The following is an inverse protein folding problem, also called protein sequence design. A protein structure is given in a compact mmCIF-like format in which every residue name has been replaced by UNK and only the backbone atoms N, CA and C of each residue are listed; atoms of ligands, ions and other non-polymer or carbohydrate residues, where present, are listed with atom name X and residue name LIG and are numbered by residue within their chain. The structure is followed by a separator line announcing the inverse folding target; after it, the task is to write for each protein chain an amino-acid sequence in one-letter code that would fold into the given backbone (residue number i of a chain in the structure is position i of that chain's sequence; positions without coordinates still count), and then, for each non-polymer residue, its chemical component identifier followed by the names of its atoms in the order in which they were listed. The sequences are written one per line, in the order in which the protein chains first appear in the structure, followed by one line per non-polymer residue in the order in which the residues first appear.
data_IF_645670765431
#
_entry.id   IF_645670765431
#
_cell.length_a   1.000
_cell.length_b   1.000
_cell.length_c   1.000
_cell.angle_alpha   90.00
_cell.angle_beta   90.00
_cell.angle_gamma   90.00
#
_symmetry.space_group_name_H-M   'P 1'
#
loop_
_entity.id
_entity.type
_entity.pdbx_description
1 polymer ?
#
# COMPACT_ATOMS: atom_id res chain seq x y z
N UNK A 1 17.75 -27.40 8.00
CA UNK A 1 16.30 -28.49 8.87
C UNK A 1 14.95 -27.80 8.56
N UNK A 2 14.56 -28.28 8.03
CA UNK A 2 12.77 -27.95 7.99
C UNK A 2 12.38 -27.74 9.36
N UNK A 3 11.47 -27.15 9.44
CA UNK A 3 10.62 -26.97 10.58
C UNK A 3 9.07 -27.47 10.52
N UNK A 4 8.89 -29.00 10.54
CA UNK A 4 7.74 -29.53 10.60
C UNK A 4 6.82 -29.10 11.47
N UNK A 5 5.92 -28.30 10.48
CA UNK A 5 4.84 -27.47 11.29
C UNK A 5 3.99 -28.54 11.09
N UNK A 6 3.75 -29.89 12.37
CA UNK A 6 2.78 -30.72 11.97
C UNK A 6 1.37 -30.40 11.74
N UNK A 7 0.53 -30.69 11.00
CA UNK A 7 -0.50 -30.32 11.05
C UNK A 7 -1.79 -30.21 11.68
N UNK A 8 -2.34 -28.96 12.23
CA UNK A 8 -3.84 -29.19 12.83
C UNK A 8 -3.71 -27.85 12.51
N UNK A 9 -4.26 -26.96 11.57
CA UNK A 9 -4.73 -25.78 10.99
C UNK A 9 -5.73 -25.56 11.67
N UNK A 10 -5.71 -24.70 12.81
CA UNK A 10 -6.86 -24.53 13.42
C UNK A 10 -7.57 -23.71 12.38
N UNK A 11 -8.63 -24.01 12.28
CA UNK A 11 -9.71 -23.26 11.29
C UNK A 11 -10.49 -22.40 12.16
N UNK A 12 -9.95 -21.54 11.65
CA UNK A 12 -10.67 -20.20 12.63
C UNK A 12 -12.09 -19.65 11.85
N UNK A 13 -12.67 -20.19 13.14
CA UNK A 13 -14.51 -20.06 12.31
C UNK A 13 -14.98 -18.39 12.37
N UNK A 14 -15.08 -18.15 11.39
CA UNK A 14 -16.19 -16.68 11.33
C UNK A 14 -17.58 -16.79 11.99
N UNK A 15 -17.92 -17.24 13.17
CA UNK A 15 -18.72 -16.62 13.93
C UNK A 15 -19.99 -16.10 13.52
N UNK A 16 -19.76 -14.80 12.53
CA UNK A 16 -20.76 -13.80 12.50
C UNK A 16 -20.21 -12.63 11.51
N UNK A 17 -20.95 -12.36 10.74
CA UNK A 17 -21.12 -11.08 10.16
C UNK A 17 -21.85 -10.36 10.42
N UNK A 18 -21.63 -8.56 10.59
CA UNK A 18 -22.65 -7.83 10.66
C UNK A 18 -22.36 -6.58 9.35
N UNK A 19 -23.19 -6.17 8.32
CA UNK A 19 -23.21 -5.23 7.79
C UNK A 19 -23.73 -4.35 8.75
N UNK A 20 -23.51 -2.82 8.96
CA UNK A 20 -24.08 -1.75 9.67
C UNK A 20 -24.91 -0.56 8.33
N UNK A 21 -26.33 -0.52 7.98
CA UNK A 21 -26.69 0.03 7.61
C UNK A 21 -26.33 1.19 7.36
N UNK A 22 -26.09 2.28 6.07
CA UNK A 22 -25.58 3.47 6.45
C UNK A 22 -26.96 4.39 6.71
N UNK A 23 -26.70 5.74 7.60
CA UNK A 23 -28.11 6.83 7.72
C UNK A 23 -27.73 7.31 6.64
N UNK A 24 -27.02 7.45 5.79
CA UNK A 24 -27.56 8.78 4.62
C UNK A 24 -27.23 6.77 2.70
N UNK A 25 -28.16 7.32 2.27
CA UNK A 25 -28.38 6.39 0.95
C UNK A 25 -27.73 7.39 0.30
N UNK A 26 -27.23 8.15 0.15
CA UNK A 26 -26.62 9.33 -1.17
C UNK A 26 -25.08 9.55 -0.69
N UNK A 27 -24.29 9.64 -0.94
CA UNK A 27 -22.46 10.03 -0.77
C UNK A 27 -22.40 10.56 -1.53
N UNK A 28 -21.69 11.86 -1.28
CA UNK A 28 -21.01 12.72 -2.37
C UNK A 28 -19.51 12.14 -2.52
N UNK A 29 -18.62 11.82 -4.00
CA UNK A 29 -17.62 11.67 -4.39
C UNK A 29 -16.89 12.31 -4.96
N UNK A 30 -15.58 12.72 -4.53
CA UNK A 30 -14.47 13.83 -4.87
C UNK A 30 -13.83 13.15 -6.38
N UNK A 31 -14.03 13.67 -7.70
CA UNK A 31 -12.91 12.84 -9.00
C UNK A 31 -11.80 11.64 -7.76
N UNK A 32 -10.91 12.12 -7.26
CA UNK A 32 -10.13 11.41 -6.31
C UNK A 32 -10.69 10.19 -5.91
N UNK A 33 -11.85 9.76 -5.45
CA UNK A 33 -12.69 8.66 -5.16
C UNK A 33 -13.06 7.91 -6.44
N UNK A 34 -13.60 8.26 -7.94
CA UNK A 34 -14.12 7.84 -8.79
C UNK A 34 -13.26 6.19 -9.30
N UNK A 35 -11.97 6.55 -9.69
CA UNK A 35 -11.44 5.27 -10.45
C UNK A 35 -11.28 4.49 -9.40
N UNK A 36 -11.58 4.01 -8.42
CA UNK A 36 -11.33 3.04 -6.78
C UNK A 36 -12.26 2.49 -6.59
N UNK A 37 -13.15 2.96 -7.33
CA UNK A 37 -14.75 3.02 -6.80
C UNK A 37 -15.48 1.52 -6.74
N UNK A 38 -14.23 0.81 -7.42
CA UNK A 38 -14.91 -1.43 -7.23
C UNK A 38 -13.65 -1.82 -7.05
N UNK A 39 -12.72 -1.06 -6.29
CA UNK A 39 -11.74 -1.14 -5.42
C UNK A 39 -12.46 -1.71 -4.11
N UNK A 40 -11.38 -3.06 -3.89
CA UNK A 40 -12.20 -2.91 -2.15
C UNK A 40 -11.53 -2.71 -1.27
N UNK A 41 -11.98 -2.49 -0.17
CA UNK A 41 -11.55 -1.59 1.15
C UNK A 41 -10.28 -1.84 1.69
N UNK A 42 -9.18 -1.61 1.94
CA UNK A 42 -8.09 -2.01 2.25
C UNK A 42 -8.20 -2.54 3.76
N UNK A 43 -7.95 -4.07 3.62
CA UNK A 43 -7.89 -4.84 4.65
C UNK A 43 -6.59 -4.28 5.45
N UNK A 44 -6.17 -4.91 6.80
CA UNK A 44 -5.53 -4.99 7.68
C UNK A 44 -5.78 -5.63 8.92
N UNK A 45 -4.55 -6.86 9.27
CA UNK A 45 -4.28 -7.93 10.07
C UNK A 45 -3.61 -7.09 11.36
N UNK A 46 -4.39 -6.85 12.15
CA UNK A 46 -3.65 -6.48 13.29
C UNK A 46 -3.05 -8.13 14.45
N UNK A 47 -1.84 -8.05 14.69
CA UNK A 47 -1.59 -9.16 15.47
C UNK A 47 -1.66 -8.82 16.80
N UNK A 48 -1.76 -8.76 17.36
CA UNK A 48 -1.31 -8.67 19.39
C UNK A 48 -1.20 -9.90 19.84
N UNK A 49 -0.10 -9.76 20.76
CA UNK A 49 0.27 -10.71 21.92
C UNK A 49 -0.38 -10.32 23.77
N UNK A 50 -1.11 -11.24 23.92
CA UNK A 50 -1.81 -11.10 25.26
C UNK A 50 -0.63 -11.27 26.63
N UNK A 51 -0.99 -10.38 27.24
CA UNK A 51 0.12 -10.39 28.22
C UNK A 51 -0.03 -11.60 29.45
N UNK A 52 -1.12 -12.26 29.53
CA UNK A 52 -0.66 -13.18 30.40
C UNK A 52 -1.39 -14.53 29.45
N UNK A 53 -1.60 -14.43 27.98
CA UNK A 53 -1.79 -15.70 27.12
C UNK A 53 -3.26 -16.01 26.81
N UNK A 54 -4.04 -17.05 27.33
CA UNK A 54 -5.91 -16.98 27.22
C UNK A 54 -6.33 -16.74 28.13
N UNK A 55 -5.65 -16.66 29.55
CA UNK A 55 -6.46 -16.25 30.87
C UNK A 55 -6.81 -14.46 30.35
N UNK A 56 -6.37 -13.84 29.64
CA UNK A 56 -6.73 -12.74 29.27
C UNK A 56 -8.06 -12.26 27.89
N UNK A 57 -7.84 -13.12 27.55
CA UNK A 57 -9.11 -13.46 25.99
C UNK A 57 -10.08 -12.35 26.06
N UNK A 58 -10.93 -13.10 27.38
CA UNK A 58 -12.07 -12.59 27.74
C UNK A 58 -12.64 -10.59 27.54
N UNK A 59 -10.95 -10.69 28.71
CA UNK A 59 -11.04 -9.48 29.22
C UNK A 59 -10.36 -8.21 27.94
N UNK A 60 -9.67 -9.11 27.04
CA UNK A 60 -9.13 -8.05 26.11
C UNK A 60 -10.13 -8.04 24.96
N UNK A 61 -11.40 -8.88 24.68
CA UNK A 61 -11.98 -8.94 23.52
C UNK A 61 -13.56 -8.06 24.64
N UNK A 62 -13.71 -7.62 25.76
CA UNK A 62 -14.64 -6.59 25.72
C UNK A 62 -13.92 -5.56 25.46
N UNK A 63 -12.69 -5.35 25.85
CA UNK A 63 -11.58 -3.96 25.43
C UNK A 63 -11.99 -3.32 24.34
N UNK A 64 -11.79 -4.02 23.66
CA UNK A 64 -11.58 -4.43 22.06
C UNK A 64 -12.96 -4.33 21.43
N UNK A 65 -13.86 -4.58 22.18
CA UNK A 65 -15.09 -4.23 21.99
C UNK A 65 -15.48 -2.97 22.51
N UNK A 66 -15.47 -2.42 23.01
CA UNK A 66 -15.70 -0.97 24.20
C UNK A 66 -15.11 0.13 23.01
N UNK A 67 -13.53 -0.20 22.90
CA UNK A 67 -13.22 0.75 21.76
C UNK A 67 -13.16 0.82 20.96
N UNK A 68 -13.80 -0.22 20.07
CA UNK A 68 -14.42 0.06 18.83
C UNK A 68 -15.72 0.23 18.98
N UNK A 69 -16.31 0.47 19.96
CA UNK A 69 -17.40 1.29 20.39
C UNK A 69 -17.36 2.37 19.88
N UNK A 70 -16.74 2.88 21.08
CA UNK A 70 -15.87 4.73 20.90
C UNK A 70 -15.46 4.79 19.34
N UNK A 71 -14.64 4.14 18.76
CA UNK A 71 -14.27 4.30 17.53
C UNK A 71 -15.39 4.86 16.50
N UNK A 72 -16.57 3.55 16.58
CA UNK A 72 -17.42 4.27 15.73
C UNK A 72 -18.22 5.11 15.82
N UNK A 73 -18.31 5.92 17.07
CA UNK A 73 -18.97 6.90 17.56
C UNK A 73 -18.22 7.96 16.39
N UNK A 74 -16.51 8.04 16.15
CA UNK A 74 -16.48 9.42 15.40
C UNK A 74 -16.44 9.51 14.39
N UNK A 75 -16.23 7.67 13.58
CA UNK A 75 -16.74 7.72 12.14
C UNK A 75 -18.11 7.42 11.86
N UNK A 76 -18.82 7.85 12.55
CA UNK A 76 -20.54 7.76 12.82
C UNK A 76 -20.97 9.45 12.63
N UNK A 77 -20.46 10.01 11.54
CA UNK A 77 -20.92 10.77 10.63
C UNK A 77 -22.14 10.19 9.97
N UNK A 78 -21.67 9.37 10.04
CA UNK A 78 -23.40 8.41 10.13
C UNK A 78 -24.60 8.67 11.19
N UNK A 79 -24.36 9.15 13.03
CA UNK A 79 -24.69 9.23 14.11
C UNK A 79 -23.67 9.83 15.19
N UNK A 80 -23.08 10.99 14.98
CA UNK A 80 -22.51 11.83 16.12
C UNK A 80 -22.60 11.72 17.56
N UNK A 81 -21.82 11.90 18.39
CA UNK A 81 -21.96 12.86 19.55
C UNK A 81 -20.65 12.55 20.32
N UNK A 82 -19.34 13.12 19.91
CA UNK A 82 -18.16 13.35 20.67
C UNK A 82 -17.65 14.59 19.90
N UNK A 83 -16.83 15.58 21.12
CA UNK A 83 -15.53 16.58 20.83
C UNK A 83 -14.46 15.83 20.30
N UNK A 84 -13.41 16.03 19.47
CA UNK A 84 -12.41 15.00 19.33
C UNK A 84 -10.94 16.72 19.00
N UNK A 85 -9.83 16.38 19.32
CA UNK A 85 -8.70 17.71 19.09
C UNK A 85 -9.15 18.62 17.96
N UNK A 86 -9.71 17.54 16.65
CA UNK A 86 -9.66 18.27 15.68
C UNK A 86 -11.19 17.43 14.87
N UNK A 87 -11.88 17.81 14.36
CA UNK A 87 -13.28 17.46 13.28
C UNK A 87 -12.50 16.75 11.79
N UNK A 88 -12.88 15.54 11.18
CA UNK A 88 -12.75 15.19 10.22
C UNK A 88 -13.51 16.25 9.34
N UNK A 89 -13.16 16.72 7.89
CA UNK A 89 -13.85 17.66 7.16
C UNK A 89 -14.38 16.46 6.32
N UNK A 90 -15.26 16.65 5.75
CA UNK A 90 -16.45 15.50 5.46
C UNK A 90 -16.96 16.19 4.12
N UNK A 91 -16.35 17.42 3.49
CA UNK A 91 -16.99 18.69 2.58
C UNK A 91 -15.85 18.30 1.62
N UNK A 92 -16.49 16.84 0.67
CA UNK A 92 -16.24 16.17 -0.78
C UNK A 92 -15.57 17.64 -1.59
N UNK A 93 -16.59 18.78 -1.32
CA UNK A 93 -15.63 19.70 -2.77
C UNK A 93 -14.56 20.63 -2.41
N UNK A 94 -14.22 19.85 -0.85
CA UNK A 94 -13.25 20.74 -0.50
C UNK A 94 -11.90 20.39 -1.93
N UNK A 95 -11.45 19.31 -1.88
CA UNK A 95 -10.72 18.14 -2.57
C UNK A 95 -10.91 18.98 -4.18
N UNK A 96 -12.22 18.44 -4.28
CA UNK A 96 -12.38 19.17 -6.05
C UNK A 96 -13.81 19.17 -6.28
N UNK A 97 -14.81 19.68 -6.74
CA UNK A 97 -15.73 20.28 -7.15
C UNK A 97 -16.46 19.94 -8.82
N UNK A 98 -15.99 19.34 -9.12
CA UNK A 98 -16.28 18.82 -10.44
C UNK A 98 -17.45 17.76 -10.71
N UNK A 99 -18.05 17.47 -10.98
CA UNK A 99 -19.15 16.79 -11.89
C UNK A 99 -19.00 15.82 -12.85
N UNK A 100 -18.82 14.50 -12.70
CA UNK A 100 -18.45 13.48 -13.50
C UNK A 100 -19.63 12.35 -13.70
N UNK A 101 -19.59 12.29 -15.34
CA UNK A 101 -20.65 11.33 -15.47
C UNK A 101 -19.62 9.99 -15.41
N UNK A 102 -20.17 8.89 -14.64
CA UNK A 102 -19.84 7.33 -14.82
C UNK A 102 -20.45 6.25 -14.51
N UNK A 103 -20.74 5.58 -15.42
CA UNK A 103 -21.39 4.07 -15.48
C UNK A 103 -20.58 3.26 -14.72
N UNK A 104 -21.54 3.11 -13.46
CA UNK A 104 -21.02 1.80 -12.29
C UNK A 104 -21.21 0.75 -12.71
N UNK A 105 -20.79 -0.46 -12.84
CA UNK A 105 -20.94 -1.89 -12.41
C UNK A 105 -21.83 -2.27 -11.55
N UNK A 106 -22.01 -3.51 -11.71
CA UNK A 106 -23.56 -3.85 -10.99
C UNK A 106 -23.10 -4.49 -9.65
N UNK A 107 -21.78 -4.81 -9.41
CA UNK A 107 -20.95 -4.99 -8.21
C UNK A 107 -19.07 -4.55 -8.72
N UNK A 108 -18.40 -4.57 -7.58
CA UNK A 108 -16.64 -4.93 -7.35
C UNK A 108 -16.25 -6.15 -8.54
N UNK A 109 -16.89 -7.16 -8.33
CA UNK A 109 -16.98 -8.33 -8.66
C UNK A 109 -16.74 -8.55 -10.54
N UNK A 110 -18.31 -7.91 -10.51
CA UNK A 110 -18.57 -7.88 -11.86
C UNK A 110 -17.40 -6.51 -12.84
N UNK A 111 -16.82 -5.74 -12.00
CA UNK A 111 -16.19 -4.65 -12.82
C UNK A 111 -14.51 -5.82 -13.13
N UNK A 112 -14.53 -6.50 -12.09
CA UNK A 112 -13.07 -7.46 -11.77
C UNK A 112 -13.38 -8.16 -12.86
N UNK A 113 -14.48 -8.93 -13.38
CA UNK A 113 -14.65 -9.75 -14.67
C UNK A 113 -14.29 -9.05 -15.90
N UNK A 114 -14.58 -7.77 -16.13
CA UNK A 114 -14.28 -7.34 -17.20
C UNK A 114 -12.91 -6.82 -17.86
N UNK A 115 -11.82 -7.26 -16.70
CA UNK A 115 -10.23 -6.26 -16.96
C UNK A 115 -9.99 -7.21 -18.21
N UNK A 116 -9.28 -6.35 -18.88
CA UNK A 116 -9.11 -6.67 -20.54
C UNK A 116 -7.56 -7.42 -20.04
N UNK A 117 -6.70 -7.80 -19.15
CA UNK A 117 -5.91 -8.36 -19.53
C UNK A 117 -5.82 -9.99 -18.57
N UNK A 118 -7.27 -10.52 -18.48
CA UNK A 118 -7.79 -11.62 -18.52
C UNK A 118 -8.17 -12.29 -16.90
N UNK A 119 -8.28 -12.84 -16.41
CA UNK A 119 -8.76 -13.80 -15.39
C UNK A 119 -7.50 -13.53 -14.02
N UNK A 120 -7.42 -13.16 -13.07
CA UNK A 120 -6.19 -12.85 -11.70
C UNK A 120 -5.64 -14.41 -12.08
N UNK A 121 -4.61 -14.18 -12.61
CA UNK A 121 -3.66 -15.41 -12.13
C UNK A 121 -3.39 -15.58 -10.50
N UNK A 122 -2.86 -17.18 -9.99
CA UNK A 122 -2.62 -17.45 -8.88
C UNK A 122 -1.44 -16.90 -8.27
N UNK A 123 -1.51 -16.23 -6.79
CA UNK A 123 -1.05 -15.54 -6.09
C UNK A 123 -0.04 -15.88 -4.78
N UNK A 124 1.18 -16.07 -5.03
CA UNK A 124 1.84 -16.16 -3.78
C UNK A 124 2.13 -14.80 -2.79
N UNK A 125 1.81 -14.77 -1.73
CA UNK A 125 2.81 -13.47 -0.88
C UNK A 125 3.60 -14.02 0.27
N UNK A 126 4.50 -13.42 0.23
CA UNK A 126 5.78 -13.65 0.78
C UNK A 126 5.97 -12.03 1.64
N UNK A 127 6.40 -12.16 3.10
CA UNK A 127 7.07 -11.46 3.87
C UNK A 127 8.25 -11.58 4.01
N UNK A 128 8.97 -10.91 3.63
CA UNK A 128 10.79 -10.12 4.02
C UNK A 128 11.15 -9.22 4.60
N UNK A 129 11.39 -9.64 5.63
CA UNK A 129 12.02 -8.73 6.65
C UNK A 129 13.52 -8.28 6.67
N UNK A 130 13.81 -6.61 6.07
CA UNK A 130 14.81 -6.03 6.27
C UNK A 130 15.18 -5.33 7.10
N UNK A 131 16.06 -5.62 8.39
CA UNK A 131 16.78 -5.30 9.62
C UNK A 131 17.16 -3.91 9.21
N UNK A 132 17.17 -2.65 9.99
CA UNK A 132 17.70 -1.87 9.77
C UNK A 132 18.96 -1.42 9.24
N UNK A 133 20.32 -2.16 9.65
CA UNK A 133 21.53 -2.71 9.51
C UNK A 133 21.03 -2.93 7.37
N UNK A 134 20.24 -3.63 7.02
CA UNK A 134 20.35 -4.31 5.82
C UNK A 134 19.62 -2.93 5.11
N UNK A 135 18.29 -2.10 5.44
CA UNK A 135 18.35 -1.18 4.68
C UNK A 135 19.16 0.26 4.95
N UNK A 136 20.12 0.26 6.15
CA UNK A 136 20.91 1.54 5.81
C UNK A 136 21.91 1.31 4.52
N UNK A 137 22.58 -0.04 4.62
CA UNK A 137 23.28 -0.84 3.47
C UNK A 137 22.55 -0.61 2.14
N UNK A 138 21.28 -1.21 1.87
CA UNK A 138 20.42 -0.58 0.93
C UNK A 138 20.83 1.06 0.29
N UNK A 139 20.44 1.03 1.17
CA UNK A 139 20.02 3.02 0.80
C UNK A 139 21.61 3.38 0.59
N UNK A 140 22.48 3.10 1.57
CA UNK A 140 24.17 3.61 1.63
C UNK A 140 24.52 3.14 -0.03
N UNK A 141 24.31 1.84 -0.61
CA UNK A 141 24.63 1.26 -1.73
C UNK A 141 24.31 2.34 -3.12
N UNK A 142 22.81 2.58 -2.69
CA UNK A 142 21.77 3.45 -4.23
C UNK A 142 22.40 5.01 -3.80
N UNK A 143 22.88 5.72 -2.58
CA UNK A 143 23.70 6.93 -2.79
C UNK A 143 25.46 7.08 -2.98
N UNK A 144 25.78 6.07 -3.18
CA UNK A 144 27.84 5.71 -3.51
C UNK A 144 28.21 6.44 -4.66
N UNK A 145 27.20 6.34 -5.42
CA UNK A 145 27.67 7.07 -6.78
C UNK A 145 27.19 9.14 -7.48
N UNK A 146 26.41 9.04 -5.82
CA UNK A 146 26.00 10.38 -6.19
C UNK A 146 26.82 11.76 -6.58
N UNK A 147 26.59 12.95 -7.46
CA UNK A 147 26.91 13.61 -7.31
C UNK A 147 27.25 14.67 -6.79
N UNK A 148 28.64 15.62 -5.97
CA UNK A 148 28.53 16.83 -4.57
C UNK A 148 27.63 17.06 -4.92
N UNK A 149 26.57 17.42 -4.22
CA UNK A 149 25.55 18.49 -3.58
C UNK A 149 24.08 17.80 -4.03
N UNK A 150 24.15 16.51 -4.94
CA UNK A 150 23.17 16.13 -5.02
C UNK A 150 22.31 15.89 -3.78
N UNK A 151 20.84 15.83 -3.40
CA UNK A 151 19.75 15.19 -2.96
C UNK A 151 19.57 14.39 -2.54
N UNK A 152 20.40 13.35 -1.64
CA UNK A 152 20.24 11.79 -1.10
C UNK A 152 18.74 10.97 -1.40
N UNK A 153 19.04 10.00 -1.83
CA UNK A 153 17.71 9.29 -1.92
C UNK A 153 17.21 9.06 -0.39
N UNK A 154 16.16 8.46 -0.18
CA UNK A 154 15.21 8.07 1.37
C UNK A 154 15.62 6.68 1.06
N UNK A 155 14.94 6.02 2.30
CA UNK A 155 15.36 4.64 2.22
C UNK A 155 14.08 3.92 1.82
N UNK A 156 12.73 4.58 1.46
CA UNK A 156 12.06 4.27 0.79
C UNK A 156 11.94 3.99 -1.35
N UNK A 157 12.67 5.53 -1.34
CA UNK A 157 13.40 5.23 -2.50
C UNK A 157 14.26 4.02 -2.91
N UNK A 158 15.33 4.11 -2.00
CA UNK A 158 16.37 2.79 -2.19
C UNK A 158 15.67 1.52 -2.06
N UNK A 159 15.22 1.65 -1.07
CA UNK A 159 14.24 -0.03 -1.37
C UNK A 159 13.73 -0.24 -1.80
N UNK A 160 12.53 0.78 -2.31
CA UNK A 160 11.77 0.64 -3.61
C UNK A 160 12.12 0.49 -4.91
N UNK A 161 13.98 0.95 -5.16
CA UNK A 161 14.35 0.70 -6.25
C UNK A 161 14.78 -0.65 -6.08
N UNK A 162 15.89 -1.34 -5.21
CA UNK A 162 16.22 -2.39 -5.16
C UNK A 162 15.02 -4.16 -5.32
N UNK A 163 13.80 -3.83 -4.68
CA UNK A 163 12.34 -4.57 -4.80
C UNK A 163 12.33 -4.46 -6.31
N UNK A 164 12.10 -3.20 -6.92
CA UNK A 164 11.80 -3.15 -8.50
C UNK A 164 13.03 -4.05 -9.57
N UNK A 165 13.90 -3.84 -8.90
CA UNK A 165 15.19 -4.49 -10.09
C UNK A 165 15.23 -5.90 -9.37
N UNK A 166 14.59 -6.43 -8.59
CA UNK A 166 14.71 -7.65 -8.19
C UNK A 166 13.72 -8.49 -8.42
N UNK A 167 12.29 -7.93 -8.32
CA UNK A 167 11.14 -8.42 -9.33
C UNK A 167 11.09 -8.77 -10.57
N UNK A 168 11.95 -7.61 -11.29
CA UNK A 168 11.80 -7.11 -12.44
C UNK A 168 12.85 -8.42 -13.14
N UNK A 169 13.94 -8.85 -12.30
CA UNK A 169 14.80 -10.18 -12.38
C UNK A 169 14.23 -11.09 -12.32
N UNK A 170 13.82 -11.49 -11.22
CA UNK A 170 12.96 -12.68 -11.16
C UNK A 170 12.09 -12.99 -11.51
N UNK A 171 11.07 -11.98 -12.57
CA UNK A 171 10.28 -12.31 -13.52
C UNK A 171 10.87 -12.49 -14.77
N UNK A 172 12.68 -12.44 -15.02
CA UNK A 172 12.78 -13.05 -16.24
C UNK A 172 12.40 -11.92 -17.66
N UNK A 173 12.71 -10.72 -17.24
CA UNK A 173 11.98 -10.16 -18.51
C UNK A 173 13.04 -9.45 -19.24
N UNK A 174 13.02 -9.74 -20.41
CA UNK A 174 13.71 -9.31 -21.77
C UNK A 174 14.03 -7.92 -21.76
N UNK A 175 15.69 -7.95 -22.29
CA UNK A 175 15.95 -6.53 -22.26
C UNK A 175 14.69 -5.21 -22.76
N UNK A 176 13.95 -5.49 -23.40
CA UNK A 176 12.93 -4.82 -24.63
C UNK A 176 12.02 -4.79 -23.50
N UNK A 177 11.39 -5.52 -22.83
CA UNK A 177 10.48 -5.74 -21.90
C UNK A 177 10.21 -4.06 -21.04
N UNK A 178 8.99 -3.19 -21.61
CA UNK A 178 8.83 -2.66 -20.20
C UNK A 178 8.79 -2.49 -18.68
N UNK A 179 9.04 -2.10 -17.57
CA UNK A 179 9.07 -2.86 -16.59
C UNK A 179 8.29 -1.09 -15.77
N UNK A 180 7.19 -1.58 -14.75
CA UNK A 180 6.89 -0.02 -14.03
C UNK A 180 7.07 -0.18 -12.82
N UNK A 181 7.78 0.64 -12.13
CA UNK A 181 7.50 1.03 -11.01
C UNK A 181 6.47 2.18 -10.54
N UNK A 182 5.08 1.88 -9.25
CA UNK A 182 4.28 2.64 -8.71
C UNK A 182 4.17 2.90 -7.75
N UNK A 183 3.67 3.86 -7.11
CA UNK A 183 3.91 4.53 -6.00
C UNK A 183 2.18 5.44 -5.90
N UNK A 184 1.74 5.24 -4.70
CA UNK A 184 0.33 5.91 -4.59
C UNK A 184 0.94 7.46 -3.37
N UNK A 185 0.59 8.01 -3.92
CA UNK A 185 0.92 9.70 -3.26
C UNK A 185 -0.36 10.10 -2.55
N UNK A 186 0.03 10.63 -1.29
CA UNK A 186 -1.27 11.47 -0.67
C UNK A 186 -0.95 12.99 -1.21
N UNK A 187 -2.25 13.03 -2.11
CA UNK A 187 -1.79 14.51 -2.76
C UNK A 187 -2.38 16.08 -2.02
N UNK A 188 -2.89 15.43 -0.63
CA UNK A 188 -3.17 16.49 0.87
C UNK A 188 -2.43 17.60 0.71
N UNK A 189 -1.02 17.81 0.80
CA UNK A 189 -0.04 18.76 0.97
C UNK A 189 0.67 19.25 0.04
N UNK A 190 0.35 18.08 -1.32
CA UNK A 190 0.83 18.66 -2.62
C UNK A 190 -0.08 19.37 -3.41
N UNK A 191 -1.88 19.37 -3.23
CA UNK A 191 -2.59 20.63 -3.89
C UNK A 191 -2.17 22.26 -3.28
N UNK A 192 -2.66 22.64 -4.35
CA UNK A 192 -2.59 24.61 -4.01
C UNK A 192 -3.88 25.04 -4.27
N UNK A 193 -4.13 25.63 -2.72
CA UNK A 193 -4.26 25.75 -1.68
C UNK A 193 -4.10 23.94 -0.87
N UNK A 194 -2.96 23.76 0.01
CA UNK A 194 -2.99 22.38 0.79
C UNK A 194 -4.16 22.07 0.86
N UNK A 195 -4.49 20.70 1.10
CA UNK A 195 -5.70 20.62 1.99
C UNK A 195 -5.33 20.00 3.17
N UNK A 196 -6.59 20.13 3.92
CA UNK A 196 -6.05 19.82 5.60
C UNK A 196 -6.09 18.45 5.61
N UNK A 197 -4.93 18.22 6.70
CA UNK A 197 -4.83 16.90 7.11
C UNK A 197 -6.29 15.85 7.71
N UNK A 198 -6.93 17.07 8.05
CA UNK A 198 -8.40 16.56 9.00
C UNK A 198 -9.62 16.03 7.44
N UNK A 199 -9.12 16.41 6.54
CA UNK A 199 -9.84 16.02 5.08
C UNK A 199 -10.30 14.41 5.38
N UNK A 200 -11.49 14.12 5.60
CA UNK A 200 -11.90 12.72 5.65
C UNK A 200 -12.09 12.17 4.14
N UNK A 201 -11.27 11.39 3.18
CA UNK A 201 -11.59 10.49 2.11
C UNK A 201 -9.86 10.68 1.50
N UNK A 202 -10.59 10.17 0.23
CA UNK A 202 -9.22 10.43 -0.80
C UNK A 202 -8.56 11.29 -1.27
N UNK A 203 -7.46 11.40 -1.67
CA UNK A 203 -7.03 12.27 -1.61
C UNK A 203 -5.58 11.49 -2.49
N UNK A 204 -5.75 10.75 -3.35
CA UNK A 204 -4.76 9.69 -3.67
C UNK A 204 -4.28 9.73 -5.15
N UNK A 205 -2.90 10.03 -6.01
CA UNK A 205 -3.13 9.29 -6.95
C UNK A 205 -1.71 8.43 -7.38
N UNK A 206 -1.76 7.89 -8.57
CA UNK A 206 -0.91 6.78 -8.81
C UNK A 206 0.15 7.40 -9.19
N UNK A 207 1.50 7.51 -9.14
CA UNK A 207 2.45 8.07 -9.42
C UNK A 207 3.57 6.80 -10.17
N UNK A 208 3.38 7.27 -11.73
CA UNK A 208 4.43 5.54 -12.21
C UNK A 208 5.62 6.40 -12.84
N UNK A 209 6.64 5.47 -12.73
CA UNK A 209 7.59 5.47 -14.05
C UNK A 209 8.02 4.15 -14.12
N UNK A 210 8.73 4.03 -15.61
CA UNK A 210 9.22 3.15 -16.38
C UNK A 210 9.63 3.06 -17.92
N UNK A 211 10.70 1.89 -17.62
CA UNK A 211 11.64 1.90 -18.59
C UNK A 211 12.14 0.56 -19.09
N UNK A 212 12.68 0.17 -19.78
CA UNK A 212 12.99 -0.86 -20.52
C UNK A 212 13.64 -1.69 -19.71
N UNK A 213 13.49 -3.06 -19.29
CA UNK A 213 14.17 -4.12 -18.06
C UNK A 213 15.45 -4.50 -17.83
N UNK A 214 16.34 -4.25 -19.54
CA UNK A 214 17.53 -3.85 -20.23
C UNK A 214 18.07 -2.77 -19.14
N UNK A 215 17.47 -1.80 -19.63
CA UNK A 215 18.22 -0.44 -19.02
C UNK A 215 17.93 -0.34 -17.33
N UNK A 216 16.84 -0.96 -16.74
CA UNK A 216 16.98 -1.10 -15.24
C UNK A 216 17.61 -1.96 -14.34
N UNK A 217 17.80 -3.31 -15.45
CA UNK A 217 18.55 -4.11 -14.82
C UNK A 217 20.55 -4.13 -14.79
N UNK A 218 20.78 -3.30 -16.35
CA UNK A 218 21.88 -3.35 -16.64
C UNK A 218 22.67 -2.00 -15.99
N UNK A 219 21.82 -0.87 -15.47
CA UNK A 219 22.03 0.46 -15.23
C UNK A 219 22.67 0.05 -13.37
N UNK A 220 23.16 0.87 -13.50
CA UNK A 220 23.86 1.04 -11.44
C UNK A 220 22.31 1.07 -10.59
N UNK A 221 22.62 1.03 -9.06
CA UNK A 221 21.62 1.22 -8.51
C UNK A 221 20.93 2.56 -7.98
N UNK A 222 21.72 3.15 -8.19
CA UNK A 222 21.24 4.77 -8.47
C UNK A 222 20.36 4.98 -9.74
N UNK A 223 20.06 4.59 -10.94
CA UNK A 223 19.25 5.10 -11.28
C UNK A 223 17.96 4.70 -11.42
N UNK A 224 17.68 3.51 -10.54
CA UNK A 224 16.33 2.89 -10.53
C UNK A 224 16.01 4.12 -8.84
N UNK A 225 16.34 4.26 -8.03
CA UNK A 225 16.10 5.42 -6.79
C UNK A 225 16.29 6.50 -7.30
N UNK A 226 16.86 7.26 -8.58
CA UNK A 226 16.67 8.22 -9.08
C UNK A 226 15.40 8.42 -9.80
N UNK A 227 15.13 7.79 -10.30
CA UNK A 227 13.99 7.70 -11.27
C UNK A 227 12.27 7.97 -10.21
N UNK A 228 12.47 7.09 -9.38
CA UNK A 228 11.83 7.28 -8.52
C UNK A 228 11.70 8.32 -7.72
N UNK A 229 12.77 9.22 -7.21
CA UNK A 229 13.07 10.26 -6.71
C UNK A 229 12.42 11.52 -7.90
N UNK A 230 12.98 11.45 -8.90
CA UNK A 230 12.32 12.41 -9.79
C UNK A 230 10.63 12.17 -10.20
N UNK A 231 9.90 11.00 -10.40
CA UNK A 231 8.67 11.02 -10.69
C UNK A 231 7.99 11.51 -9.09
N UNK A 232 8.27 11.03 -8.45
CA UNK A 232 7.73 11.78 -6.63
C UNK A 232 7.52 13.11 -6.53
N UNK A 233 8.93 13.66 -7.16
CA UNK A 233 8.85 15.00 -7.46
C UNK A 233 8.70 15.59 -7.86
N UNK A 234 8.71 15.29 -9.37
CA UNK A 234 7.23 16.02 -10.48
C UNK A 234 6.33 16.01 -10.45
N UNK A 235 5.64 15.26 -9.58
CA UNK A 235 4.32 15.08 -8.99
C UNK A 235 3.68 16.02 -7.96
N UNK A 236 3.63 17.50 -8.70
CA UNK A 236 3.25 18.40 -7.69
C UNK A 236 1.77 18.80 -8.02
N UNK A 237 1.49 20.37 -7.46
CA UNK A 237 0.24 20.64 -7.53
C UNK A 237 -0.40 20.82 -9.07
N UNK A 238 0.63 21.30 -9.98
CA UNK A 238 0.18 21.36 -11.33
C UNK A 238 -0.14 20.10 -12.19
N UNK A 239 0.80 18.87 -11.89
CA UNK A 239 0.82 17.74 -12.01
C UNK A 239 -0.50 16.58 -11.47
N UNK A 240 -0.57 17.56 -10.33
CA UNK A 240 -2.02 16.68 -9.95
C UNK A 240 -3.35 17.24 -10.00
N UNK A 241 -3.37 18.43 -10.53
CA UNK A 241 -4.40 19.53 -11.23
C UNK A 241 -4.57 18.60 -12.66
N UNK A 242 -3.64 18.67 -13.62
CA UNK A 242 -4.06 18.12 -14.61
C UNK A 242 -4.30 16.78 -14.97
N UNK A 243 -3.95 15.83 -13.77
CA UNK A 243 -4.21 14.32 -14.07
C UNK A 243 -6.12 14.36 -13.94
N UNK A 244 -5.86 15.02 -12.89
CA UNK A 244 -7.81 15.47 -12.73
C UNK A 244 -8.43 15.72 -13.84
N UNK A 245 -7.91 16.68 -14.65
CA UNK A 245 -8.29 17.32 -15.73
C UNK A 245 -8.51 16.32 -16.90
N UNK A 246 -7.67 15.19 -17.13
CA UNK A 246 -7.32 14.34 -18.30
C UNK A 246 -8.38 13.49 -17.37
N UNK A 247 -8.61 12.98 -16.42
CA UNK A 247 -9.55 11.98 -16.08
C UNK A 247 -11.06 12.66 -16.25
N UNK A 248 -11.56 13.44 -15.77
CA UNK A 248 -12.62 14.41 -15.77
C UNK A 248 -13.00 14.55 -17.34
N UNK A 249 -11.91 14.61 -18.33
CA UNK A 249 -12.50 14.50 -19.82
C UNK A 249 -12.95 13.17 -20.08
N UNK A 250 -12.23 12.35 -19.91
CA UNK A 250 -12.27 10.59 -20.18
C UNK A 250 -12.69 9.72 -18.86
N UNK A 251 -13.27 9.86 -18.08
CA UNK A 251 -13.46 8.97 -16.98
C UNK A 251 -13.77 7.49 -16.93
N UNK A 252 -12.67 7.07 -16.28
CA UNK A 252 -13.10 5.53 -16.75
C UNK A 252 -12.82 4.85 -15.00
N UNK A 253 -13.11 3.41 -14.63
CA UNK A 253 -13.04 2.46 -13.42
C UNK A 253 -11.48 2.26 -13.93
N UNK A 254 -10.37 1.85 -12.88
CA UNK A 254 -9.16 1.26 -13.07
C UNK A 254 -9.73 -0.29 -12.97
N UNK A 255 -8.60 -0.48 -13.80
CA UNK A 255 -8.48 -2.32 -13.33
C UNK A 255 -7.20 -2.24 -12.40
N UNK A 256 -6.89 -3.45 -11.96
CA UNK A 256 -5.35 -3.66 -11.01
C UNK A 256 -4.32 -3.78 -12.12
N UNK A 257 -4.38 -4.05 -13.67
CA UNK A 257 -3.80 -4.77 -14.95
C UNK A 257 -3.73 -3.58 -15.50
N UNK A 258 -4.51 -1.87 -14.92
CA UNK A 258 -4.09 -0.93 -15.75
C UNK A 258 -2.46 -0.13 -15.75
N UNK A 259 -1.88 -1.11 -14.73
CA UNK A 259 -0.21 -0.68 -14.53
C UNK A 259 0.51 -0.87 -15.24
N UNK A 260 -0.15 -2.51 -15.95
CA UNK A 260 0.95 -2.73 -16.88
C UNK A 260 0.99 -4.41 -16.18
N UNK A 261 1.26 -5.77 -17.52
CA UNK A 261 1.54 -6.81 -16.30
C UNK A 261 2.75 -7.10 -15.89
N UNK A 262 4.39 -5.74 -15.79
CA UNK A 262 5.34 -5.65 -15.24
C UNK A 262 5.15 -4.56 -14.42
N UNK A 263 4.38 -4.28 -13.70
CA UNK A 263 4.22 -3.11 -12.87
C UNK A 263 4.72 -3.74 -11.30
N UNK A 264 5.43 -3.10 -11.10
CA UNK A 264 5.74 -3.11 -9.19
C UNK A 264 5.21 -2.01 -8.60
N UNK A 265 4.20 -2.28 -7.99
CA UNK A 265 3.56 -1.14 -7.07
C UNK A 265 3.35 -1.11 -5.38
N UNK A 266 4.00 0.05 -5.06
CA UNK A 266 3.87 0.10 -3.36
C UNK A 266 2.82 0.76 -2.77
N UNK A 267 1.41 -0.12 -2.07
CA UNK A 267 0.69 0.57 -1.74
C UNK A 267 0.32 0.64 -0.26
N UNK A 268 1.69 1.25 0.36
CA UNK A 268 1.70 1.45 1.61
C UNK A 268 2.90 2.32 2.07
N UNK A 269 3.19 3.26 3.50
CA UNK A 269 4.21 3.58 3.77
C UNK A 269 5.04 2.99 5.19
N UNK A 270 5.93 2.91 5.42
CA UNK A 270 6.52 2.73 6.62
C UNK A 270 6.03 4.14 7.77
N UNK A 271 6.15 5.47 7.24
CA UNK A 271 5.01 6.37 7.65
C UNK A 271 3.71 5.95 8.48
N UNK A 272 2.80 5.67 7.96
CA UNK A 272 1.56 4.80 8.87
C UNK A 272 1.81 4.57 9.75
N UNK A 273 1.29 5.27 10.77
CA UNK A 273 0.97 4.61 12.53
C UNK A 273 0.48 3.60 12.58
N UNK A 274 0.47 2.61 11.94
CA UNK A 274 -0.35 1.19 12.25
C UNK A 274 0.21 0.44 13.91
N UNK A 275 1.17 0.48 14.19
CA UNK A 275 1.29 0.08 15.20
C UNK A 275 1.23 1.00 16.46
N UNK A 276 0.30 2.21 16.33
CA UNK A 276 -0.32 2.83 17.28
C UNK A 276 -1.92 2.76 17.73
N UNK A 277 -2.10 1.64 16.72
CA UNK A 277 -3.23 1.34 17.07
C UNK A 277 -3.47 -0.10 18.64
N UNK A 278 -3.33 1.06 19.67
CA UNK A 278 -3.39 0.06 21.15
C UNK A 278 -5.16 0.55 21.45
N UNK A 279 -5.98 -0.49 21.75
CA UNK A 279 -6.81 -1.06 22.11
C UNK A 279 -7.21 -0.61 23.94
N UNK A 280 -6.34 -0.31 24.34
CA UNK A 280 -5.55 -0.34 25.89
C UNK A 280 -4.82 -1.67 26.55
N UNK A 281 -4.68 -2.33 25.75
CA UNK A 281 -4.09 -3.56 26.20
C UNK A 281 -2.28 -3.89 25.59
N UNK A 282 -1.73 -2.52 24.67
CA UNK A 282 -0.83 -2.65 24.06
C UNK A 282 -0.75 -2.24 22.75
N UNK A 283 0.54 -2.25 22.03
CA UNK A 283 0.38 -2.17 20.70
C UNK A 283 0.10 -3.37 20.11
N UNK A 284 0.18 -4.08 18.40
CA UNK A 284 0.15 -5.19 17.59
C UNK A 284 1.52 -5.61 18.06
N UNK A 285 1.66 -6.22 18.03
CA UNK A 285 2.91 -7.06 17.19
C UNK A 285 3.43 -7.09 16.29
N UNK A 286 2.63 -7.55 15.43
CA UNK A 286 2.83 -7.36 13.87
C UNK A 286 1.19 -7.07 12.59
N UNK A 287 2.09 -6.70 11.51
CA UNK A 287 1.03 -6.11 10.61
C UNK A 287 1.30 -6.47 9.48
N UNK A 288 0.11 -7.05 9.14
CA UNK A 288 0.40 -7.75 7.78
C UNK A 288 -0.70 -6.88 6.72
N UNK A 289 -0.88 -7.10 5.51
CA UNK A 289 -2.53 -6.84 4.53
C UNK A 289 -3.18 -8.07 4.75
N UNK A 290 -4.18 -8.01 3.83
CA UNK A 290 -5.51 -8.95 3.82
C UNK A 290 -5.12 -9.24 1.99
N UNK A 291 -6.44 -10.10 1.92
CA UNK A 291 -6.60 -10.51 0.89
C UNK A 291 -6.76 -9.49 -0.28
N UNK A 292 -7.50 -8.55 -0.04
CA UNK A 292 -8.05 -7.13 -0.92
C UNK A 292 -7.04 -6.84 -1.51
N UNK A 293 -7.54 -6.33 -2.90
CA UNK A 293 -6.51 -5.44 -3.73
C UNK A 293 -4.61 -5.76 -4.14
N UNK A 294 -5.12 -7.11 -3.94
CA UNK A 294 -3.58 -7.95 -4.17
C UNK A 294 -3.53 -8.04 -5.61
N UNK A 295 -2.35 -8.10 -5.95
CA UNK A 295 -2.14 -8.00 -7.84
C UNK A 295 -1.27 -8.62 -7.78
N UNK A 296 -0.46 -9.35 -9.00
CA UNK A 296 1.03 -9.58 -8.99
C UNK A 296 1.41 -8.30 -9.40
N UNK A 297 2.94 -8.72 -8.28
CA UNK A 297 3.89 -7.00 -8.09
C UNK A 297 3.93 -5.92 -7.25
N UNK A 298 2.22 -6.66 -6.42
CA UNK A 298 1.65 -6.06 -5.16
C UNK A 298 2.64 -5.54 -4.04
N UNK A 299 3.20 -4.07 -3.39
CA UNK A 299 4.43 -4.24 -2.44
C UNK A 299 3.49 -3.62 -1.12
N UNK A 300 3.47 -3.96 -0.01
CA UNK A 300 3.05 -3.24 1.35
C UNK A 300 4.68 -3.16 2.21
N UNK A 301 4.71 -2.45 2.74
CA UNK A 301 5.68 -1.71 3.53
C UNK A 301 5.38 -1.62 4.96
N UNK A 302 5.73 -2.20 5.37
CA UNK A 302 5.80 -1.88 7.15
C UNK A 302 6.55 -1.46 8.07
N UNK A 303 6.43 -0.96 8.90
CA UNK A 303 8.18 -0.58 10.06
C UNK A 303 8.27 -2.03 10.45
N UNK A 304 9.40 -2.75 10.69
CA UNK A 304 10.10 -4.31 11.28
C UNK A 304 9.04 -4.06 12.54
N UNK A 305 9.81 -5.27 13.24
CA UNK A 305 9.33 -6.10 14.20
C UNK A 305 9.22 -4.69 15.69
N UNK A 306 7.90 -4.64 16.23
CA UNK A 306 8.29 -3.68 17.13
C UNK A 306 7.90 -2.20 16.88
N UNK A 307 7.89 -1.71 15.85
CA UNK A 307 7.66 -0.76 14.79
C UNK A 307 8.41 0.90 15.04
N UNK A 308 9.96 0.08 16.09
CA UNK A 308 10.83 1.29 16.66
C UNK A 308 12.01 1.36 16.12
N UNK A 309 12.24 0.04 15.32
CA UNK A 309 13.64 -0.13 15.19
C UNK A 309 14.52 0.22 13.93
N UNK A 310 13.77 0.76 13.17
CA UNK A 310 14.36 1.20 11.49
C UNK A 310 13.63 0.04 10.66
N UNK A 311 13.97 -1.19 11.39
CA UNK A 311 13.51 -2.05 9.65
C UNK A 311 12.21 -1.90 9.24
N UNK A 312 12.27 -3.09 8.36
CA UNK A 312 10.84 -2.85 7.19
C UNK A 312 10.76 -4.13 7.06
N UNK A 313 9.28 -4.52 7.35
CA UNK A 313 8.78 -5.91 6.47
C UNK A 313 8.02 -5.47 5.35
N UNK A 314 8.47 -6.01 4.36
CA UNK A 314 8.30 -6.56 3.06
C UNK A 314 7.26 -7.22 2.54
N UNK A 315 5.90 -7.12 2.67
CA UNK A 315 5.12 -7.89 2.10
C UNK A 315 4.89 -7.52 0.74
N UNK A 316 5.02 -8.82 -0.19
CA UNK A 316 5.15 -8.97 -1.57
C UNK A 316 4.03 -10.11 -2.10
N UNK A 317 3.22 -9.64 -3.29
CA UNK A 317 2.54 -10.86 -3.73
C UNK A 317 3.03 -10.82 -5.67
N UNK A 318 3.53 -11.70 -5.73
CA UNK A 318 3.97 -12.27 -7.28
C UNK A 318 3.32 -13.25 -7.45
N UNK A 319 3.55 -14.12 -9.16
CA UNK A 319 2.80 -15.49 -9.21
C UNK A 319 3.87 -16.20 -8.87
N UNK A 320 3.46 -17.68 -8.73
CA UNK A 320 4.25 -18.46 -8.02
C UNK A 320 6.14 -18.82 -8.52
N UNK A 321 5.88 -18.72 -9.61
CA UNK A 321 7.51 -19.09 -10.32
C UNK A 321 8.10 -17.46 -10.12
N UNK A 322 8.02 -16.30 -10.21
CA UNK A 322 8.56 -15.60 -9.79
C UNK A 322 9.20 -15.30 -8.32
N UNK A 323 8.45 -15.73 -7.63
CA UNK A 323 8.23 -15.57 -5.96
C UNK A 323 9.61 -16.69 -6.08
N UNK A 324 9.37 -17.90 -6.54
CA UNK A 324 9.95 -19.19 -6.25
C UNK A 324 11.61 -18.35 -6.35
N UNK A 325 11.64 -17.57 -7.56
CA UNK A 325 12.93 -17.03 -8.04
C UNK A 325 13.83 -16.10 -6.70
N UNK A 326 12.80 -15.70 -6.51
CA UNK A 326 12.94 -14.42 -5.37
C UNK A 326 13.11 -14.63 -4.47
N UNK A 327 13.02 -15.77 -3.68
CA UNK A 327 13.36 -16.37 -2.01
C UNK A 327 14.21 -16.93 -2.66
N UNK A 328 15.19 -17.01 -3.39
CA UNK A 328 16.40 -17.68 -3.49
C UNK A 328 17.61 -16.58 -4.25
N UNK A 329 17.11 -14.88 -4.44
CA UNK A 329 17.87 -14.35 -4.84
C UNK A 329 18.89 -13.40 -4.18
N UNK A 330 19.75 -14.08 -4.08
CA UNK A 330 20.77 -13.80 -2.55
C UNK A 330 20.96 -12.20 -2.85
N UNK A 331 20.85 -11.30 -4.04
CA UNK A 331 20.76 -9.83 -4.22
C UNK A 331 19.93 -9.26 -3.49
N UNK A 332 18.92 -9.76 -3.80
CA UNK A 332 17.23 -9.46 -3.00
C UNK A 332 17.82 -9.85 -1.75
N UNK A 333 18.07 -10.79 -0.96
CA UNK A 333 18.39 -11.04 0.40
C UNK A 333 19.28 -10.60 1.07
N UNK A 334 19.81 -10.18 0.44
CA UNK A 334 21.46 -9.18 0.54
C UNK A 334 22.09 -10.43 1.86
N UNK A 335 22.09 -11.11 0.83
CA UNK A 335 23.13 -12.87 1.72
C UNK A 335 24.28 -12.32 2.02
N UNK A 336 25.43 -12.15 0.60
CA UNK A 336 26.60 -11.47 0.38
C UNK A 336 27.06 -10.42 0.66
N UNK A 337 26.60 -9.48 1.84
CA UNK A 337 27.00 -9.05 2.32
C UNK A 337 27.31 -7.97 3.59
N UNK A 338 28.00 -9.37 4.23
CA UNK A 338 28.41 -9.30 5.40
C UNK A 338 29.87 -8.80 5.13
#
# INVERSE_FOLDING_TARGET
MAVDNGDAAMAVAVTGTRTVAPAKTKVTLATFDLPYITFYYNQKLLLYRLPQGAADFQDVTARMADALGDALAYFYPLAGRIRPSALPIHNRAMARSVRVGLTLPASAEAHEKTDPNGPKKPLVARVFSFPEPVVARIKAAANAALPPGAKPFSAFQSLGAHIWRSVSRARELGPADITVFAVFADCRARLDPPVPATYFGNLIQAVFTGVPAGMLLGGPPELAAGMLQKAIGEHDAAAVTRRLDEYEAAPKLFHYSDAGPNCVAVGSSPRFRVYDVDFGFGRPERVRSGGNNKFDGMVYLYPGRGGDSGGIDVELALQPEPMQRLEKDEEFLQVAAA
#
